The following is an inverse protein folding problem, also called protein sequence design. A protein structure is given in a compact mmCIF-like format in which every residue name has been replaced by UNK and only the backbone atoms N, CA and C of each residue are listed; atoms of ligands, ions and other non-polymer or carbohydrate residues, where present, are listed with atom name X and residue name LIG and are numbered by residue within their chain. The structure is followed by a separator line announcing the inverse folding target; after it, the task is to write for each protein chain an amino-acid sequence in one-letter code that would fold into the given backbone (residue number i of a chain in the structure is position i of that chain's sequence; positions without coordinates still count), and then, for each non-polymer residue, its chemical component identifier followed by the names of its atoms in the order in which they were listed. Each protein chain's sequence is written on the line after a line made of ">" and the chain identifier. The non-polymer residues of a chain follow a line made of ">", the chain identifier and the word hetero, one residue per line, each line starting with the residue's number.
data_IF_740816917725
#
_entry.id   IF_740816917725
#
_cell.length_a   1.000
_cell.length_b   1.000
_cell.length_c   1.000
_cell.angle_alpha   90.00
_cell.angle_beta   90.00
_cell.angle_gamma   90.00
#
_symmetry.space_group_name_H-M   'P 1'
#
loop_
_entity.id
_entity.type
_entity.pdbx_description
1 polymer ?
#
# COMPACT_ATOMS: atom_id res chain seq x y z
N UNK A 1 18.37 4.63 11.57
CA UNK A 1 18.04 3.56 12.49
C UNK A 1 17.81 2.29 11.64
N UNK A 2 18.03 0.98 11.63
CA UNK A 2 17.49 -0.02 10.83
C UNK A 2 15.72 -0.32 10.64
N UNK A 3 15.42 -0.45 9.57
CA UNK A 3 13.91 -0.70 9.26
C UNK A 3 13.92 -2.39 10.06
N UNK A 4 12.63 -2.68 10.67
CA UNK A 4 12.14 -3.43 11.32
C UNK A 4 11.16 -4.41 10.42
N UNK A 5 10.31 -3.37 10.04
CA UNK A 5 9.48 -3.80 8.98
C UNK A 5 9.31 -3.95 7.71
N UNK A 6 10.45 -3.20 7.39
CA UNK A 6 11.11 -3.21 5.71
C UNK A 6 12.43 -3.49 5.65
N UNK A 7 12.65 -4.22 4.47
CA UNK A 7 13.93 -4.28 4.06
C UNK A 7 14.26 -3.47 2.43
N UNK A 8 15.01 -2.73 2.80
CA UNK A 8 15.76 -1.81 1.76
C UNK A 8 16.90 -2.50 1.05
N UNK A 9 16.98 -3.02 -0.08
CA UNK A 9 18.26 -3.24 -0.93
C UNK A 9 18.44 -2.16 -2.04
N UNK A 10 19.88 -1.72 -1.96
CA UNK A 10 19.96 -0.44 -3.46
C UNK A 10 21.38 -1.10 -3.92
N UNK A 11 20.78 -1.71 -5.23
CA UNK A 11 22.06 -1.88 -6.26
C UNK A 11 21.84 -1.25 -7.57
N UNK A 12 22.96 -0.94 -8.62
CA UNK A 12 22.41 -0.13 -9.80
C UNK A 12 21.78 0.70 -9.95
N UNK A 13 21.49 1.35 -9.10
CA UNK A 13 21.09 2.73 -8.48
C UNK A 13 19.31 2.25 -9.11
N UNK A 14 18.85 0.98 -8.51
CA UNK A 14 17.51 0.49 -8.02
C UNK A 14 17.84 0.15 -6.86
N UNK A 15 16.22 0.79 -6.38
CA UNK A 15 16.37 0.44 -4.79
C UNK A 15 15.22 -0.46 -4.90
N UNK A 16 15.35 -1.84 -3.96
CA UNK A 16 14.35 -2.90 -3.72
C UNK A 16 13.76 -2.48 -2.40
N UNK A 17 12.80 -1.69 -2.58
CA UNK A 17 11.60 -2.17 -0.73
C UNK A 17 10.86 -2.75 -0.55
N UNK A 18 11.43 -3.95 0.09
CA UNK A 18 10.07 -4.63 0.89
C UNK A 18 9.47 -4.97 2.04
N UNK A 19 8.40 -5.22 2.01
CA UNK A 19 7.17 -4.69 2.48
C UNK A 19 7.83 -6.32 3.56
N UNK A 20 8.28 -6.20 4.58
CA UNK A 20 8.67 -7.22 5.36
C UNK A 20 8.15 -7.73 6.72
N UNK A 21 6.54 -8.19 6.62
CA UNK A 21 5.43 -8.89 7.71
C UNK A 21 4.71 -9.79 7.28
N UNK A 22 5.71 -11.07 6.95
CA UNK A 22 4.93 -11.56 6.12
C UNK A 22 3.68 -12.79 6.34
N UNK A 23 3.78 -13.19 7.56
CA UNK A 23 2.94 -13.97 8.81
C UNK A 23 1.57 -12.80 8.64
N UNK A 24 1.57 -11.62 8.40
CA UNK A 24 0.31 -11.07 8.25
C UNK A 24 0.09 -10.42 7.00
N UNK A 25 0.68 -10.88 6.11
CA UNK A 25 0.42 -10.93 4.53
C UNK A 25 1.01 -9.18 4.12
N UNK A 26 2.16 -9.01 4.73
CA UNK A 26 2.04 -7.37 5.03
C UNK A 26 1.39 -6.31 5.36
N UNK A 27 0.57 -7.00 6.16
CA UNK A 27 -0.52 -5.90 6.50
C UNK A 27 0.27 -4.50 6.72
N UNK A 28 -0.30 -3.47 6.79
CA UNK A 28 0.38 -2.27 7.26
C UNK A 28 -0.67 -1.93 8.87
N UNK A 29 0.26 -1.76 9.77
CA UNK A 29 0.53 -1.02 10.93
C UNK A 29 1.18 0.17 11.33
N UNK A 30 1.10 0.84 12.33
CA UNK A 30 1.53 2.39 12.71
C UNK A 30 2.89 2.05 11.90
N UNK A 31 3.69 1.13 12.73
CA UNK A 31 5.08 1.49 12.86
C UNK A 31 5.80 1.06 11.25
N UNK A 32 4.77 -0.38 10.46
CA UNK A 32 4.88 -0.16 9.06
C UNK A 32 4.89 1.15 8.29
N UNK A 33 4.11 2.06 8.56
CA UNK A 33 3.76 3.01 8.01
C UNK A 33 5.05 4.26 8.43
N UNK A 34 5.20 4.43 9.58
CA UNK A 34 6.09 4.87 9.49
C UNK A 34 7.52 4.98 8.69
N UNK A 35 7.36 3.58 9.09
CA UNK A 35 9.20 3.25 7.95
C UNK A 35 8.75 3.42 6.18
N UNK A 36 7.78 3.31 6.45
CA UNK A 36 6.94 3.55 4.82
C UNK A 36 7.54 5.19 4.57
N UNK A 37 6.65 5.77 5.48
CA UNK A 37 6.92 7.64 4.85
C UNK A 37 8.82 8.04 5.27
N UNK A 38 9.32 6.93 6.02
CA UNK A 38 10.77 7.36 6.51
C UNK A 38 11.50 6.60 5.00
N UNK A 39 11.54 5.91 4.26
CA UNK A 39 12.10 5.20 3.40
C UNK A 39 11.98 6.23 2.31
N UNK A 40 10.48 6.16 2.18
CA UNK A 40 10.28 7.21 0.67
C UNK A 40 11.46 8.81 0.59
N UNK A 41 11.09 9.34 2.25
CA UNK A 41 11.49 10.45 1.88
C UNK A 41 13.23 10.04 1.92
N UNK A 42 13.66 9.23 2.65
CA UNK A 42 15.65 8.91 2.48
C UNK A 42 15.73 8.61 0.50
N UNK A 43 14.98 7.96 0.00
CA UNK A 43 15.21 7.62 -1.41
C UNK A 43 15.17 8.94 -2.42
N UNK A 44 14.20 9.59 -1.99
CA UNK A 44 13.97 10.33 -2.43
C UNK A 44 14.81 11.52 -2.75
N UNK A 45 15.70 11.60 -1.67
CA UNK A 45 16.97 12.32 -1.68
C UNK A 45 17.98 11.83 -1.98
N UNK A 46 17.84 10.88 -2.06
CA UNK A 46 19.34 10.05 -2.42
C UNK A 46 19.56 9.85 -4.23
N UNK A 47 20.67 10.72 -4.58
CA UNK A 47 21.10 11.03 -5.82
C UNK A 47 21.43 9.70 -6.42
N UNK A 48 21.85 8.62 -5.84
CA UNK A 48 22.30 7.64 -5.97
C UNK A 48 21.44 6.60 -6.68
N UNK A 49 20.01 6.54 -6.25
CA UNK A 49 18.65 5.92 -7.08
C UNK A 49 18.37 6.37 -7.67
N UNK A 50 17.89 6.01 -8.70
CA UNK A 50 16.97 6.20 -9.73
C UNK A 50 15.74 5.71 -10.55
N UNK A 51 15.32 4.43 -9.64
CA UNK A 51 14.12 3.60 -9.66
C UNK A 51 13.84 3.01 -8.29
N UNK A 52 12.82 2.66 -8.31
CA UNK A 52 11.94 2.04 -6.78
C UNK A 52 11.28 0.78 -7.12
N UNK A 53 11.69 -0.27 -7.02
CA UNK A 53 11.12 -1.19 -7.03
C UNK A 53 9.88 -1.61 -5.28
N UNK A 54 8.77 -1.61 -5.03
CA UNK A 54 7.71 -2.07 -3.79
C UNK A 54 7.62 -3.77 -4.30
N UNK A 55 7.45 -4.16 -3.19
CA UNK A 55 7.51 -5.93 -3.19
C UNK A 55 7.16 -6.39 -1.85
N UNK A 56 6.59 -7.21 -1.44
CA UNK A 56 5.89 -7.86 -0.38
C UNK A 56 6.92 -9.49 -0.07
N UNK A 57 7.31 -9.22 1.08
CA UNK A 57 8.17 -10.68 1.69
C UNK A 57 7.01 -11.69 1.83
N UNK A 58 7.35 -13.23 1.57
CA UNK A 58 6.69 -14.03 1.25
C UNK A 58 5.54 -14.46 0.55
N UNK A 59 4.41 -14.71 0.51
CA UNK A 59 3.62 -15.09 -0.55
C UNK A 59 2.23 -14.35 -1.04
N UNK A 60 2.43 -12.96 -0.13
CA UNK A 60 1.24 -11.19 -0.83
C UNK A 60 2.33 -10.32 -0.45
N UNK A 61 1.85 -9.63 -1.45
CA UNK A 61 2.19 -7.98 -1.70
C UNK A 61 2.17 -7.25 -0.56
N UNK A 62 1.26 -6.72 -0.01
CA UNK A 62 -0.06 -6.26 0.65
C UNK A 62 -1.43 -6.32 0.89
N UNK A 63 -1.81 -6.88 2.10
CA UNK A 63 -3.83 -6.91 2.39
C UNK A 63 -3.99 -5.82 2.62
N UNK A 64 -3.25 -4.76 3.06
CA UNK A 64 -4.09 -3.36 3.41
C UNK A 64 -3.48 -2.94 4.67
N UNK A 65 -4.71 -2.31 5.68
CA UNK A 65 -4.57 -1.77 6.64
C UNK A 65 -4.29 -3.03 8.29
N UNK A 66 -3.64 -3.59 8.81
CA UNK A 66 -3.77 -4.10 9.93
C UNK A 66 -5.14 -3.67 10.67
N UNK A 67 -6.06 -4.71 10.85
CA UNK A 67 -7.01 -4.50 11.10
C UNK A 67 -7.31 -5.05 12.72
N UNK A 68 -6.16 -5.73 13.02
CA UNK A 68 -5.89 -6.08 14.23
C UNK A 68 -5.62 -4.91 15.54
N UNK A 69 -4.62 -3.55 14.82
CA UNK A 69 -3.94 -2.66 15.14
C UNK A 69 -5.04 -1.31 14.93
N UNK A 70 -6.21 -1.53 14.17
CA UNK A 70 -6.72 -0.17 13.71
C UNK A 70 -8.06 -0.72 15.50
N UNK A 71 -8.12 -1.38 16.36
CA UNK A 71 -8.94 -1.54 17.43
C UNK A 71 -9.44 -0.43 17.93
N UNK A 72 -10.25 0.42 18.02
CA UNK A 72 -10.52 1.56 18.85
C UNK A 72 -10.31 1.23 20.11
N UNK A 73 -9.61 1.91 21.11
CA UNK A 73 -9.62 2.13 22.45
C UNK A 73 -10.70 1.90 22.72
N UNK A 74 -11.09 1.37 23.87
CA UNK A 74 -12.33 0.84 24.08
C UNK A 74 -12.22 2.26 25.71
N UNK A 75 -12.14 3.42 24.91
CA UNK A 75 -12.48 4.65 26.02
C UNK A 75 -13.73 5.39 25.68
N UNK A 76 -14.78 4.74 25.02
CA UNK A 76 -16.11 4.84 24.60
C UNK A 76 -16.21 6.26 24.09
N UNK A 77 -15.22 6.33 22.99
CA UNK A 77 -15.32 7.76 22.54
C UNK A 77 -16.10 7.59 21.20
N UNK A 78 -17.06 8.19 20.46
CA UNK A 78 -17.69 8.11 18.97
C UNK A 78 -16.18 8.15 17.70
N UNK A 79 -16.83 7.31 16.92
CA UNK A 79 -15.88 7.27 15.84
C UNK A 79 -15.76 8.53 15.44
N UNK A 80 -16.38 9.63 15.35
CA UNK A 80 -16.63 10.87 14.74
C UNK A 80 -15.54 11.46 15.35
N UNK A 81 -14.83 11.81 16.46
CA UNK A 81 -14.36 12.41 17.93
C UNK A 81 -12.75 11.39 17.55
N UNK A 82 -12.26 10.59 16.72
CA UNK A 82 -11.26 10.04 16.41
C UNK A 82 -10.83 9.41 15.22
N UNK A 83 -11.28 10.97 14.04
CA UNK A 83 -10.92 10.59 12.98
C UNK A 83 -9.83 11.02 12.44
N UNK A 84 -9.15 12.24 13.47
CA UNK A 84 -7.37 12.00 13.32
C UNK A 84 -6.38 10.96 14.03
N UNK A 85 -7.29 10.51 14.69
CA UNK A 85 -6.30 8.92 14.85
C UNK A 85 -6.06 7.77 13.16
N UNK A 86 -6.81 8.49 12.89
CA UNK A 86 -6.76 7.54 11.64
C UNK A 86 -6.28 8.27 10.37
N UNK A 87 -5.76 9.54 10.51
CA UNK A 87 -4.97 10.39 9.30
C UNK A 87 -4.51 10.14 8.55
N UNK A 88 -3.20 8.80 8.94
CA UNK A 88 -2.35 8.17 8.30
C UNK A 88 -2.35 7.16 7.17
N UNK A 89 -3.98 6.47 7.45
CA UNK A 89 -4.32 5.63 6.29
C UNK A 89 -4.55 6.24 5.25
N UNK A 90 -3.77 5.72 4.06
CA UNK A 90 -3.54 5.95 2.15
C UNK A 90 -2.71 6.86 2.21
N UNK A 91 -1.74 7.43 2.96
CA UNK A 91 -0.84 8.27 2.79
C UNK A 91 0.42 7.89 2.65
N UNK A 92 0.66 6.31 2.69
CA UNK A 92 1.41 5.73 2.08
C UNK A 92 1.58 5.57 0.43
N UNK A 93 -0.04 5.22 -0.30
CA UNK A 93 -0.12 5.61 -1.81
C UNK A 93 0.30 6.76 -2.14
N UNK A 94 -0.02 8.27 -1.56
CA UNK A 94 0.21 9.38 -1.91
C UNK A 94 1.49 9.76 -1.88
N UNK A 95 2.49 9.54 -0.53
CA UNK A 95 3.66 9.72 -0.50
C UNK A 95 4.30 8.92 -1.85
N UNK A 96 4.27 7.67 -1.93
CA UNK A 96 4.57 6.90 -3.89
C UNK A 96 4.54 7.84 -4.56
N UNK A 97 3.23 7.80 -5.05
CA UNK A 97 2.95 9.19 -6.29
C UNK A 97 2.95 10.35 -6.14
N UNK A 98 2.97 11.19 -5.36
CA UNK A 98 3.84 12.55 -5.05
C UNK A 98 4.47 12.52 -5.08
N UNK A 99 5.07 12.48 -3.78
CA UNK A 99 6.47 12.98 -3.21
C UNK A 99 7.94 12.05 -3.79
N UNK A 100 7.64 10.83 -3.89
CA UNK A 100 9.03 10.20 -4.30
C UNK A 100 9.83 10.54 -5.37
N UNK A 101 9.08 11.19 -6.62
CA UNK A 101 10.05 11.86 -7.36
C UNK A 101 10.78 10.89 -8.24
N UNK A 102 10.37 9.70 -8.59
CA UNK A 102 11.58 8.81 -9.17
C UNK A 102 10.17 7.77 -9.54
N UNK A 103 10.60 7.13 -10.88
CA UNK A 103 9.89 6.11 -11.52
C UNK A 103 10.21 4.92 -10.39
N UNK A 104 8.61 4.44 -10.37
CA UNK A 104 7.87 3.75 -9.45
C UNK A 104 7.41 2.40 -10.05
N UNK A 105 8.10 1.03 -9.54
CA UNK A 105 7.34 -0.14 -9.89
C UNK A 105 6.56 -0.79 -8.91
N UNK A 106 5.47 -1.58 -9.23
CA UNK A 106 4.91 -2.55 -8.03
C UNK A 106 5.49 -4.29 -8.67
N UNK A 107 6.03 -4.34 -8.02
CA UNK A 107 6.70 -6.45 -8.45
C UNK A 107 5.62 -7.08 -7.21
N UNK A 108 3.97 -7.47 -7.98
CA UNK A 108 3.20 -7.70 -7.32
C UNK A 108 3.50 -9.40 -6.83
N UNK A 109 3.86 -9.89 -5.73
CA UNK A 109 4.23 -11.19 -6.02
C UNK A 109 3.16 -12.28 -5.69
N UNK A 110 1.77 -11.54 -5.02
CA UNK A 110 0.85 -12.04 -4.53
C UNK A 110 -0.06 -11.34 -4.04
N UNK A 111 -1.04 -11.46 -3.28
CA UNK A 111 -2.29 -10.55 -2.73
C UNK A 111 -2.12 -9.31 -2.85
N UNK A 112 -3.00 -8.30 -3.41
CA UNK A 112 -2.50 -7.31 -3.14
C UNK A 112 -3.87 -6.09 -2.89
N UNK A 113 -4.35 -6.49 -1.59
CA UNK A 113 -5.71 -5.81 -1.03
C UNK A 113 -5.78 -4.39 -0.70
N UNK A 114 -7.07 -3.83 -0.55
CA UNK A 114 -7.45 -1.96 0.36
C UNK A 114 -6.46 -1.42 -0.15
N UNK A 115 -6.13 -0.97 1.03
CA UNK A 115 -5.03 -0.34 1.05
C UNK A 115 -3.37 -0.73 0.23
N UNK A 116 -3.58 -1.89 0.27
CA UNK A 116 -2.16 -2.46 -0.60
C UNK A 116 -2.57 -2.99 -2.20
N UNK A 117 -3.83 -2.61 -2.98
CA UNK A 117 -4.07 -2.59 -3.54
C UNK A 117 -3.78 -1.59 -3.99
N UNK A 118 -4.06 -0.57 -3.45
CA UNK A 118 -3.47 1.35 -3.57
C UNK A 118 -2.44 1.32 -3.82
N UNK A 119 -1.53 0.95 -3.19
CA UNK A 119 -0.16 1.06 -3.02
C UNK A 119 0.28 0.38 -4.51
N UNK A 120 0.14 -0.41 -5.09
CA UNK A 120 0.14 -1.21 -6.02
C UNK A 120 0.04 -0.29 -7.44
N UNK A 121 -1.69 0.06 -7.17
CA UNK A 121 -1.87 1.16 -8.10
C UNK A 121 -1.15 2.72 -8.07
N UNK A 122 -0.36 3.11 -7.13
CA UNK A 122 -0.21 4.09 -7.23
C UNK A 122 1.31 4.58 -7.88
N UNK A 123 2.17 3.27 -7.75
CA UNK A 123 3.35 2.96 -8.69
C UNK A 123 3.14 3.41 -10.52
N UNK A 124 4.04 4.10 -10.66
CA UNK A 124 4.14 3.80 -12.04
C UNK A 124 3.60 2.49 -12.81
N UNK A 125 4.41 1.92 -12.65
CA UNK A 125 4.20 0.46 -13.42
C UNK A 125 3.85 -0.82 -12.03
N UNK A 126 3.37 -1.79 -12.83
CA UNK A 126 3.12 -3.19 -11.91
C UNK A 126 3.48 -4.12 -12.89
N UNK A 127 3.99 -5.05 -12.27
CA UNK A 127 4.61 -6.33 -12.61
C UNK A 127 4.44 -7.30 -11.71
N UNK A 128 3.01 -8.81 -12.20
CA UNK A 128 2.69 -9.60 -11.94
C UNK A 128 3.52 -10.67 -12.00
N UNK A 129 3.27 -11.73 -10.68
CA UNK A 129 3.18 -13.15 -10.87
C UNK A 129 2.28 -13.53 -11.50
N UNK A 130 2.38 -15.45 -11.47
CA UNK A 130 1.13 -16.25 -11.47
C UNK A 130 0.23 -16.24 -10.39
N UNK A 131 0.55 -16.07 -8.55
CA UNK A 131 0.19 -15.33 -7.86
C UNK A 131 -0.59 -14.19 -7.50
N UNK A 132 -0.26 -13.32 -8.46
CA UNK A 132 -1.03 -11.93 -8.65
C UNK A 132 -2.31 -12.02 -8.25
N UNK A 133 -3.01 -11.62 -6.87
CA UNK A 133 -4.36 -10.83 -7.26
C UNK A 133 -4.53 -9.77 -6.54
N UNK A 134 -6.00 -9.10 -7.01
CA UNK A 134 -5.97 -7.98 -6.88
C UNK A 134 -7.67 -8.10 -5.88
N UNK A 135 -8.09 -7.34 -5.35
CA UNK A 135 -9.30 -7.54 -4.22
C UNK A 135 -9.51 -5.81 -3.81
N UNK A 136 -10.44 -5.21 -3.98
CA UNK A 136 -10.66 -3.60 -3.32
C UNK A 136 -11.04 -3.87 -1.57
N UNK A 137 -11.98 -4.86 -1.36
CA UNK A 137 -11.74 -5.14 -0.26
C UNK A 137 -13.46 -4.14 0.71
N UNK A 138 -13.14 -3.33 0.56
CA UNK A 138 -14.38 -2.02 1.16
C UNK A 138 -15.47 -2.15 1.26
N UNK A 139 -16.73 -2.50 0.03
CA UNK A 139 -17.56 -2.85 0.26
C UNK A 139 -17.87 -3.92 1.22
N UNK A 140 -16.87 -4.97 1.74
CA UNK A 140 -16.83 -6.30 2.62
C UNK A 140 -17.17 -5.83 3.91
N UNK A 141 -16.49 -4.67 4.07
CA UNK A 141 -16.24 -3.29 5.78
C UNK A 141 -16.72 -2.52 5.66
N UNK A 142 -17.99 -2.15 4.69
CA UNK A 142 -18.53 -0.94 4.74
C UNK A 142 -18.47 0.21 4.85
N UNK A 143 -17.09 0.29 3.77
CA UNK A 143 -16.33 1.24 3.78
C UNK A 143 -16.01 1.94 2.44
N UNK A 144 -16.12 3.33 1.86
CA UNK A 144 -15.96 3.55 0.91
C UNK A 144 -14.51 3.10 0.57
N UNK A 145 -13.93 3.29 -0.78
CA UNK A 145 -12.52 3.40 -1.63
C UNK A 145 -12.28 4.31 -0.91
N UNK A 146 -11.06 4.14 0.00
CA UNK A 146 -10.27 5.15 0.49
C UNK A 146 -8.42 4.57 -0.35
N UNK A 147 -7.64 5.47 0.61
CA UNK A 147 -5.89 5.35 0.45
C UNK A 147 -5.74 5.57 -1.48
N UNK A 148 -6.44 6.12 -2.02
CA UNK A 148 -6.23 6.54 -3.05
C UNK A 148 -6.81 5.98 -4.67
N UNK A 149 -7.85 4.62 -3.83
CA UNK A 149 -8.63 3.07 -4.70
C UNK A 149 -8.97 4.16 -5.60
N UNK A 150 -9.98 5.25 -4.91
CA UNK A 150 -11.17 6.03 -6.08
C UNK A 150 -10.08 6.59 -7.26
N UNK A 151 -9.49 7.41 -6.94
CA UNK A 151 -8.51 8.41 -7.79
C UNK A 151 -7.66 7.39 -8.78
N UNK A 152 -6.99 6.29 -8.61
CA UNK A 152 -6.25 5.12 -9.26
C UNK A 152 -6.96 4.38 -9.84
N UNK A 153 -7.67 3.66 -9.28
CA UNK A 153 -8.23 2.26 -10.21
C UNK A 153 -9.20 2.91 -11.32
N UNK A 154 -10.22 3.48 -11.44
CA UNK A 154 -10.82 3.82 -12.97
C UNK A 154 -10.21 4.74 -14.01
N UNK A 155 -8.71 5.26 -13.34
CA UNK A 155 -7.50 5.65 -14.65
C UNK A 155 -6.59 4.78 -15.30
N UNK A 156 -7.28 3.57 -14.33
CA UNK A 156 -6.31 2.51 -14.84
C UNK A 156 -6.54 1.50 -15.85
N UNK A 157 -8.35 1.42 -15.14
CA UNK A 157 -9.22 0.04 -16.20
C UNK A 157 -9.98 0.82 -16.27
N UNK A 158 -10.59 1.92 -16.86
CA UNK A 158 -12.21 2.68 -16.90
C UNK A 158 -12.48 2.51 -15.87
N UNK A 159 -14.41 3.31 -16.11
CA UNK A 159 -15.00 3.63 -15.02
C UNK A 159 -15.89 2.08 -14.70
N UNK A 160 -16.41 1.92 -15.66
CA UNK A 160 -17.01 0.42 -16.05
C UNK A 160 -16.48 -0.48 -14.91
N UNK A 161 -15.43 -1.30 -15.06
CA UNK A 161 -14.52 -1.78 -14.99
C UNK A 161 -13.57 -1.58 -13.14
N UNK A 162 -13.81 -0.53 -13.25
CA UNK A 162 -13.61 0.38 -11.71
C UNK A 162 -14.88 -0.02 -10.87
N UNK A 163 -15.81 -0.10 -11.17
CA UNK A 163 -17.39 -0.20 -10.73
C UNK A 163 -17.79 -1.24 -10.23
N UNK A 164 -17.33 -2.20 -11.14
CA UNK A 164 -17.31 -3.76 -11.16
C UNK A 164 -16.67 -4.49 -9.99
N UNK A 165 -15.22 -3.91 -10.19
CA UNK A 165 -14.07 -4.49 -8.85
C UNK A 165 -15.01 -3.91 -7.73
N UNK A 166 -15.05 -2.99 -7.35
CA UNK A 166 -15.44 -1.99 -6.16
C UNK A 166 -16.36 -2.69 -5.58
N UNK A 167 -17.67 -2.51 -6.27
CA UNK A 167 -18.82 -3.18 -5.95
C UNK A 167 -19.12 -4.79 -5.66
N UNK A 168 -18.29 -5.93 -6.47
CA UNK A 168 -18.45 -7.08 -5.87
C UNK A 168 -17.36 -7.56 -5.48
N UNK A 169 -16.69 -6.64 -5.11
CA UNK A 169 -15.21 -6.86 -4.59
C UNK A 169 -14.71 -8.21 -4.45
N UNK A 170 -14.60 -8.99 -5.78
CA UNK A 170 -13.82 -10.00 -6.41
C UNK A 170 -12.86 -9.83 -6.61
N UNK A 171 -11.83 -10.94 -6.75
CA UNK A 171 -10.28 -11.48 -7.37
C UNK A 171 -10.25 -11.47 -8.52
N UNK A 172 -9.23 -10.54 -8.64
CA UNK A 172 -8.88 -10.52 -10.52
C UNK A 172 -7.22 -11.05 -10.37
#
# INVERSE_FOLDING_TARGET
>A
MPYQYLLLEVADQVAVVTLNRPDQLNAINPELHEEMMRVCRELREDDGVRVVIWTGAGRGFCSGIDLTTSRAPEDGRPRTERIDEYNWVGLQAIEIYRNLNKPTIAAVNGVAAGAGMSLALACDMRVGSESTRFKSVFIERSLSPDSGLSYFLHRIVGSSRAFDLVYTSRFV
#
